data_IF_151853601970
#
_entry.id   IF_151853601970
#
_cell.length_a   1.000
_cell.length_b   1.000
_cell.length_c   1.000
_cell.angle_alpha   90.00
_cell.angle_beta   90.00
_cell.angle_gamma   90.00
#
_symmetry.space_group_name_H-M   'P 1'
#
loop_
_entity.id
_entity.type
_entity.pdbx_description
1 polymer ?
#
# COMPACT_ATOMS: atom_id res chain seq x y z
N UNK A 1 -47.15 2.10 -33.26
CA UNK A 1 -48.05 3.37 -32.87
C UNK A 1 -48.98 2.78 -31.60
N UNK A 2 -48.61 3.50 -30.43
CA UNK A 2 -49.89 3.37 -29.51
C UNK A 2 -49.27 4.74 -29.07
N UNK A 3 -50.35 5.38 -28.29
CA UNK A 3 -49.78 6.55 -28.13
C UNK A 3 -50.71 7.02 -26.77
N UNK A 4 -50.00 7.60 -25.65
CA UNK A 4 -50.95 8.23 -24.71
C UNK A 4 -51.75 8.00 -23.52
N UNK A 5 -51.90 8.48 -22.42
CA UNK A 5 -51.62 9.61 -21.57
C UNK A 5 -50.84 9.54 -20.38
N UNK A 6 -49.75 10.81 -19.96
CA UNK A 6 -49.52 11.24 -18.62
C UNK A 6 -50.34 11.92 -17.96
N UNK A 7 -50.39 12.30 -16.22
CA UNK A 7 -49.63 12.52 -15.60
C UNK A 7 -49.66 12.24 -14.13
N UNK A 8 -48.84 12.35 -12.81
CA UNK A 8 -49.41 12.41 -11.43
C UNK A 8 -47.70 13.09 -10.85
N UNK A 9 -48.04 14.20 -10.41
CA UNK A 9 -46.87 15.19 -9.69
C UNK A 9 -46.97 14.40 -7.80
N UNK A 10 -46.20 15.09 -7.43
CA UNK A 10 -45.81 15.18 -5.63
C UNK A 10 -45.63 14.24 -5.14
N UNK A 11 -44.83 13.80 -4.02
CA UNK A 11 -44.57 15.14 -2.45
C UNK A 11 -43.11 15.07 -2.31
N UNK A 12 -42.70 15.90 -1.96
CA UNK A 12 -41.21 15.96 -1.07
C UNK A 12 -41.54 14.99 0.37
N UNK A 13 -41.01 14.69 1.44
CA UNK A 13 -41.18 13.87 2.45
C UNK A 13 -39.57 14.62 3.57
N UNK A 14 -39.16 15.47 4.05
CA UNK A 14 -38.12 15.79 4.54
C UNK A 14 -38.87 15.54 6.35
N UNK A 15 -37.67 14.59 6.85
CA UNK A 15 -37.57 14.00 8.03
C UNK A 15 -35.77 13.84 8.44
N UNK A 16 -35.89 14.81 9.10
CA UNK A 16 -34.37 14.86 9.89
C UNK A 16 -34.91 15.66 11.35
N UNK A 17 -34.93 14.64 12.70
CA UNK A 17 -34.68 15.41 14.02
C UNK A 17 -33.01 14.83 14.67
N UNK A 18 -32.50 16.05 14.53
CA UNK A 18 -31.17 15.62 15.63
C UNK A 18 -31.59 16.79 16.69
N UNK A 19 -31.25 15.68 17.86
CA UNK A 19 -31.47 16.03 19.06
C UNK A 19 -30.66 16.35 19.51
N UNK A 20 -30.63 18.06 20.10
CA UNK A 20 -29.50 18.66 21.17
C UNK A 20 -28.77 17.72 22.08
N UNK A 21 -27.98 17.87 22.64
CA UNK A 21 -26.93 17.91 23.79
C UNK A 21 -26.29 18.43 23.49
N UNK A 22 -25.91 19.57 24.11
CA UNK A 22 -24.45 20.38 24.94
C UNK A 22 -24.28 19.75 26.39
N UNK A 23 -22.90 19.26 26.47
CA UNK A 23 -22.13 19.11 28.03
C UNK A 23 -21.71 20.89 28.29
N UNK A 24 -22.25 21.28 29.29
CA UNK A 24 -21.67 22.54 29.98
C UNK A 24 -20.30 22.85 30.89
N UNK A 25 -20.07 23.61 31.02
CA UNK A 25 -18.74 24.09 31.18
C UNK A 25 -18.50 23.70 33.28
N UNK A 26 -16.98 23.37 32.58
CA UNK A 26 -16.23 23.23 34.46
C UNK A 26 -15.17 24.16 35.09
N UNK A 27 -15.80 24.94 36.00
CA UNK A 27 -14.70 25.50 37.02
C UNK A 27 -13.55 25.54 36.95
N UNK A 28 -12.46 26.44 37.59
CA UNK A 28 -11.41 26.40 37.30
C UNK A 28 -10.23 26.18 38.08
N UNK A 29 -9.58 25.39 37.62
CA UNK A 29 -7.83 25.00 38.01
C UNK A 29 -7.45 25.58 39.73
N UNK A 30 -7.04 25.16 40.78
CA UNK A 30 -6.43 25.23 41.52
C UNK A 30 -5.09 25.03 42.37
N UNK A 31 -3.93 26.34 41.90
CA UNK A 31 -2.95 26.09 42.57
C UNK A 31 -2.58 24.77 43.21
N UNK A 32 -0.66 24.54 42.35
CA UNK A 32 0.27 24.48 42.80
C UNK A 32 0.94 24.32 44.59
N UNK A 33 1.25 23.12 44.29
CA UNK A 33 2.63 23.19 45.38
C UNK A 33 3.24 21.45 45.22
N UNK A 34 4.59 21.19 45.76
CA UNK A 34 5.84 21.92 45.58
C UNK A 34 7.16 20.66 46.37
N UNK A 35 8.29 20.64 45.18
CA UNK A 35 9.51 19.96 45.71
C UNK A 35 9.72 18.74 45.69
N UNK A 36 10.57 18.14 45.46
CA UNK A 36 11.97 17.31 45.69
C UNK A 36 11.32 15.92 46.22
N UNK A 37 12.21 14.59 46.25
CA UNK A 37 14.02 14.46 46.28
C UNK A 37 14.25 12.99 45.68
N UNK A 38 15.17 13.02 45.37
CA UNK A 38 15.99 12.15 44.43
C UNK A 38 16.11 10.32 45.18
N UNK A 39 15.85 9.70 44.77
CA UNK A 39 16.94 8.32 44.96
C UNK A 39 17.51 7.76 43.42
N UNK A 40 18.82 7.40 43.12
CA UNK A 40 19.16 6.86 42.20
C UNK A 40 19.43 5.16 42.77
N UNK A 41 19.14 4.26 41.84
CA UNK A 41 19.46 2.69 41.50
C UNK A 41 19.15 1.97 39.89
N UNK A 42 20.46 2.18 39.65
CA UNK A 42 20.58 1.26 38.14
C UNK A 42 19.63 0.02 38.21
N UNK A 43 19.27 -0.53 37.45
CA UNK A 43 19.04 -1.42 36.38
C UNK A 43 19.16 -1.87 35.29
N UNK A 44 19.74 -2.82 34.57
CA UNK A 44 20.25 -2.43 32.71
C UNK A 44 19.16 -3.36 32.41
N UNK A 45 18.21 -2.49 31.08
CA UNK A 45 17.58 -2.63 30.44
C UNK A 45 18.99 -3.19 28.89
N UNK A 46 19.37 -3.98 28.51
CA UNK A 46 19.93 -4.17 27.40
C UNK A 46 18.53 -4.05 26.64
N UNK A 47 18.87 -2.88 25.68
CA UNK A 47 18.05 -2.67 24.44
C UNK A 47 18.08 -4.05 23.81
N UNK A 48 17.49 -5.30 23.08
CA UNK A 48 17.76 -5.87 22.51
C UNK A 48 19.08 -6.30 21.38
N UNK A 49 19.74 -7.09 21.35
CA UNK A 49 20.53 -7.24 20.23
C UNK A 49 20.02 -7.08 18.85
N UNK A 50 20.11 -6.37 18.15
CA UNK A 50 19.52 -7.14 16.67
C UNK A 50 19.81 -8.41 16.39
N UNK A 51 18.54 -8.71 15.99
CA UNK A 51 18.73 -10.74 15.28
C UNK A 51 19.53 -10.80 14.37
N UNK A 52 20.62 -10.81 14.59
CA UNK A 52 21.54 -10.90 13.19
C UNK A 52 21.14 -12.86 12.63
N UNK A 53 20.55 -12.03 11.59
CA UNK A 53 20.15 -13.10 10.52
C UNK A 53 20.31 -12.18 8.89
N UNK A 54 20.99 -11.05 9.42
CA UNK A 54 21.53 -10.56 8.17
C UNK A 54 22.76 -10.75 7.64
N UNK A 55 22.67 -11.79 7.23
CA UNK A 55 23.56 -12.62 6.35
C UNK A 55 23.74 -13.52 5.41
N UNK A 56 22.39 -13.71 4.61
CA UNK A 56 21.90 -14.85 3.79
C UNK A 56 21.02 -14.01 2.61
N UNK A 57 20.82 -13.07 2.87
CA UNK A 57 20.35 -12.10 1.47
C UNK A 57 21.08 -11.43 1.27
N UNK A 58 21.37 -11.51 -0.27
CA UNK A 58 22.25 -10.14 -1.21
C UNK A 58 21.97 -8.73 -1.36
N UNK A 59 20.83 -8.64 -1.01
CA UNK A 59 20.33 -7.56 -0.82
C UNK A 59 19.32 -7.07 0.43
N UNK A 60 19.92 -6.66 1.73
CA UNK A 60 19.06 -6.95 2.81
C UNK A 60 18.64 -4.85 3.35
N UNK A 61 19.39 -4.19 2.65
CA UNK A 61 18.68 -3.14 2.31
C UNK A 61 17.31 -2.77 1.34
N UNK A 62 16.40 -2.16 1.37
CA UNK A 62 15.06 -2.21 0.22
C UNK A 62 15.43 -1.32 -0.77
N UNK A 63 15.90 -0.47 -0.26
CA UNK A 63 16.50 0.35 -1.70
C UNK A 63 17.61 0.17 -3.00
N UNK A 64 18.55 -0.86 -2.20
CA UNK A 64 19.34 -1.39 -2.75
C UNK A 64 19.08 -2.62 -3.38
N UNK A 65 18.35 -3.37 -3.19
CA UNK A 65 17.76 -4.38 -3.66
C UNK A 65 16.53 -4.16 -4.83
N UNK A 66 15.86 -2.72 -4.56
CA UNK A 66 14.36 -2.84 -5.71
C UNK A 66 15.82 -1.95 -6.96
N UNK A 67 16.56 -1.35 -6.84
CA UNK A 67 17.65 -1.21 -8.01
C UNK A 67 17.88 -2.40 -8.67
N UNK A 68 18.66 -3.11 -7.87
CA UNK A 68 18.86 -4.39 -8.47
C UNK A 68 18.08 -4.88 -9.19
N UNK A 69 16.65 -5.29 -8.48
CA UNK A 69 15.77 -6.22 -8.62
C UNK A 69 15.22 -5.79 -10.00
N UNK A 70 14.78 -4.51 -9.88
CA UNK A 70 14.20 -4.13 -11.55
C UNK A 70 15.10 -3.67 -12.90
N UNK A 71 16.40 -4.22 -12.79
CA UNK A 71 17.60 -4.36 -13.61
C UNK A 71 17.78 -5.39 -13.72
N UNK A 72 17.97 -6.87 -13.07
CA UNK A 72 18.14 -7.93 -13.23
C UNK A 72 16.96 -8.94 -13.65
N UNK A 73 17.09 -9.51 -14.51
CA UNK A 73 15.87 -10.35 -14.70
C UNK A 73 16.68 -11.63 -14.07
N UNK A 74 17.56 -12.02 -14.21
CA UNK A 74 17.89 -13.33 -12.85
C UNK A 74 17.18 -13.01 -11.78
N UNK A 75 17.39 -11.87 -10.93
CA UNK A 75 17.04 -11.54 -9.77
C UNK A 75 15.71 -11.34 -9.40
N UNK A 76 14.86 -10.38 -10.33
CA UNK A 76 13.35 -10.74 -10.58
C UNK A 76 13.00 -11.74 -10.35
N UNK A 77 13.44 -13.25 -11.60
CA UNK A 77 13.14 -15.05 -11.13
C UNK A 77 13.52 -15.36 -9.73
N UNK A 78 14.41 -14.97 -9.32
CA UNK A 78 14.51 -15.59 -7.54
C UNK A 78 13.85 -14.81 -6.55
N UNK A 79 13.88 -13.17 -7.08
CA UNK A 79 13.12 -12.69 -5.60
C UNK A 79 11.74 -12.57 -6.03
N UNK A 80 11.24 -13.44 -7.18
CA UNK A 80 9.90 -13.69 -7.24
C UNK A 80 8.88 -14.47 -6.40
N UNK A 81 8.01 -14.28 -5.46
CA UNK A 81 7.29 -15.21 -4.97
C UNK A 81 6.71 -16.66 -6.02
N UNK A 82 6.96 -17.69 -5.56
CA UNK A 82 5.88 -18.59 -6.51
C UNK A 82 4.85 -18.90 -5.43
N UNK A 83 3.71 -18.72 -6.59
CA UNK A 83 2.52 -17.88 -6.79
C UNK A 83 2.39 -16.75 -6.14
N UNK A 84 3.01 -16.12 -7.62
CA UNK A 84 2.65 -14.75 -7.20
C UNK A 84 1.51 -13.87 -6.95
N UNK A 85 0.85 -13.47 -6.28
CA UNK A 85 -0.37 -12.42 -6.28
C UNK A 85 -0.17 -11.20 -7.32
N UNK A 86 -0.95 -11.84 -8.44
CA UNK A 86 -1.30 -11.00 -9.91
C UNK A 86 -2.88 -10.14 -9.72
N UNK A 87 -3.07 -8.99 -10.31
CA UNK A 87 -4.44 -8.72 -10.50
C UNK A 87 -4.22 -7.57 -11.24
N UNK A 88 -5.19 -7.33 -12.56
CA UNK A 88 -5.23 -6.68 -13.79
C UNK A 88 -7.06 -5.61 -13.47
N UNK A 89 -6.72 -4.68 -14.19
CA UNK A 89 -8.29 -4.46 -14.45
C UNK A 89 -8.79 -5.21 -15.85
N UNK A 90 -9.47 -5.51 -16.16
CA UNK A 90 -10.84 -5.91 -16.95
C UNK A 90 -11.62 -5.15 -17.47
N UNK A 91 -11.08 -3.91 -18.48
CA UNK A 91 -11.61 -3.21 -18.97
C UNK A 91 -12.85 -3.53 -20.25
N UNK A 92 -13.28 -5.00 -20.46
CA UNK A 92 -14.05 -5.41 -21.20
C UNK A 92 -15.05 -6.35 -20.72
N UNK A 93 -14.86 -5.99 -18.93
CA UNK A 93 -16.32 -6.77 -18.36
C UNK A 93 -17.38 -5.65 -18.63
N UNK A 94 -18.72 -6.72 -18.63
CA UNK A 94 -19.80 -5.33 -18.27
C UNK A 94 -20.54 -6.23 -17.16
N UNK A 95 -21.51 -5.50 -16.53
CA UNK A 95 -21.55 -3.96 -16.99
C UNK A 95 -20.85 -2.35 -16.75
N UNK A 96 -19.32 -2.83 -15.84
CA UNK A 96 -18.50 -1.98 -15.83
C UNK A 96 -16.96 -2.42 -15.82
N UNK A 97 -15.98 -2.05 -15.87
CA UNK A 97 -14.57 -2.60 -15.73
C UNK A 97 -14.14 -3.13 -14.25
N UNK A 98 -13.73 -4.42 -13.89
CA UNK A 98 -13.54 -5.10 -12.71
C UNK A 98 -11.96 -5.08 -12.58
N UNK A 99 -11.85 -5.73 -11.79
CA UNK A 99 -10.37 -6.03 -11.14
C UNK A 99 -10.52 -7.30 -11.29
N UNK A 100 -9.42 -8.34 -11.86
CA UNK A 100 -9.53 -10.17 -11.73
C UNK A 100 -8.42 -10.07 -11.18
N UNK A 101 -8.46 -11.01 -10.07
CA UNK A 101 -7.06 -11.39 -8.92
C UNK A 101 -7.04 -12.66 -9.22
N UNK A 102 -5.71 -13.36 -9.42
CA UNK A 102 -4.95 -14.77 -9.71
C UNK A 102 -3.50 -14.81 -8.85
N UNK A 103 -3.46 -16.50 -8.52
CA UNK A 103 -2.36 -16.92 -8.32
C UNK A 103 -1.19 -17.55 -9.51
N UNK A 104 -0.84 -16.75 -9.89
CA UNK A 104 0.58 -17.07 -10.76
C UNK A 104 1.51 -17.53 -10.15
N UNK A 105 2.05 -19.14 -10.79
CA UNK A 105 3.45 -19.73 -10.81
C UNK A 105 4.23 -19.08 -11.54
N UNK A 106 5.75 -19.00 -10.78
CA UNK A 106 6.83 -18.43 -11.18
C UNK A 106 7.14 -19.21 -12.52
N UNK A 107 7.15 -20.10 -12.74
CA UNK A 107 7.25 -20.68 -14.20
C UNK A 107 6.34 -20.16 -15.28
N UNK A 108 5.22 -19.43 -14.64
CA UNK A 108 3.94 -18.77 -15.83
C UNK A 108 4.21 -17.01 -15.53
N UNK A 109 4.74 -16.50 -14.61
CA UNK A 109 4.91 -15.33 -14.81
C UNK A 109 6.18 -14.89 -16.13
N UNK A 110 5.37 -13.48 -16.47
CA UNK A 110 5.73 -12.74 -17.46
C UNK A 110 7.05 -12.19 -17.59
N UNK A 111 7.93 -12.23 -17.88
CA UNK A 111 9.49 -11.09 -17.76
C UNK A 111 9.82 -10.33 -18.14
N UNK A 112 10.22 -9.05 -17.92
CA UNK A 112 10.43 -8.67 -16.44
C UNK A 112 8.79 -8.45 -16.31
N UNK A 113 8.96 -8.83 -14.47
CA UNK A 113 8.06 -8.56 -13.71
C UNK A 113 8.10 -7.23 -13.46
N UNK A 114 9.02 -6.29 -13.54
CA UNK A 114 9.10 -4.80 -13.12
C UNK A 114 10.32 -4.40 -14.04
N UNK A 115 9.41 -2.89 -14.48
CA UNK A 115 10.26 -2.29 -15.49
C UNK A 115 12.05 -1.64 -14.35
N UNK A 116 12.66 -1.47 -15.09
CA UNK A 116 14.03 -0.93 -14.76
C UNK A 116 13.60 0.73 -14.35
N UNK A 117 13.76 0.45 -12.66
CA UNK A 117 13.68 2.22 -11.98
C UNK A 117 14.36 3.39 -12.60
N UNK A 118 15.74 3.16 -13.31
CA UNK A 118 16.44 4.23 -13.81
C UNK A 118 16.26 4.64 -15.17
N UNK A 119 15.30 3.55 -15.97
CA UNK A 119 14.19 3.76 -17.37
C UNK A 119 13.19 4.65 -16.92
N UNK A 120 12.77 5.15 -15.79
CA UNK A 120 10.83 5.33 -15.90
C UNK A 120 10.96 6.98 -15.90
N UNK A 121 11.99 7.50 -15.72
CA UNK A 121 12.11 9.41 -16.22
C UNK A 121 12.23 9.46 -17.50
N UNK A 122 13.24 8.55 -18.05
CA UNK A 122 13.51 8.85 -19.78
C UNK A 122 11.96 8.29 -20.23
N UNK A 123 11.00 7.83 -19.74
CA UNK A 123 9.89 7.05 -20.40
C UNK A 123 8.57 8.09 -19.99
N UNK A 124 8.98 8.73 -19.22
CA UNK A 124 7.67 9.88 -18.24
C UNK A 124 6.75 9.69 -17.49
N UNK A 125 7.71 8.36 -16.64
CA UNK A 125 7.00 7.85 -15.19
C UNK A 125 8.10 8.26 -14.15
N UNK A 126 6.82 7.74 -13.21
CA UNK A 126 7.32 8.59 -11.70
C UNK A 126 7.39 6.98 -10.82
N UNK A 127 8.00 6.44 -10.06
CA UNK A 127 7.85 5.85 -8.73
C UNK A 127 7.85 6.29 -7.57
N UNK A 128 7.59 5.95 -6.67
CA UNK A 128 7.52 5.89 -5.62
C UNK A 128 7.07 4.96 -4.88
N UNK A 129 8.03 4.82 -3.39
CA UNK A 129 8.00 3.54 -2.40
C UNK A 129 7.42 4.22 -1.12
N UNK A 130 6.30 3.30 -0.12
CA UNK A 130 5.96 3.80 0.78
C UNK A 130 6.24 2.56 1.88
N UNK A 131 5.96 2.60 2.79
CA UNK A 131 6.17 1.60 3.45
C UNK A 131 4.46 0.96 4.23
N UNK A 132 4.31 -0.55 4.61
CA UNK A 132 3.06 -1.20 4.38
C UNK A 132 3.00 -1.22 5.62
N UNK A 133 2.32 -1.66 6.45
CA UNK A 133 2.16 -3.01 7.46
C UNK A 133 2.71 -4.24 7.58
N UNK A 134 3.51 -4.92 8.62
CA UNK A 134 4.02 -6.15 8.75
C UNK A 134 5.41 -6.19 7.92
N UNK A 135 6.31 -4.47 7.83
CA UNK A 135 7.48 -4.81 7.55
C UNK A 135 7.45 -4.54 6.33
N UNK A 136 6.02 -4.72 5.35
CA UNK A 136 6.10 -4.83 4.00
C UNK A 136 6.52 -3.54 3.62
N UNK A 137 6.85 -3.38 2.13
CA UNK A 137 7.33 -2.05 1.29
C UNK A 137 6.14 -2.30 -0.14
N UNK A 138 5.76 -1.03 -0.19
CA UNK A 138 5.30 -0.96 -2.07
C UNK A 138 5.85 0.06 -2.73
N UNK A 139 5.69 -0.81 -4.13
CA UNK A 139 6.55 0.37 -5.04
C UNK A 139 5.05 0.47 -6.03
N UNK A 140 4.86 1.74 -6.30
CA UNK A 140 3.94 2.67 -7.35
C UNK A 140 4.58 3.14 -8.01
N UNK A 141 4.55 2.22 -9.44
CA UNK A 141 4.81 3.32 -10.71
C UNK A 141 3.50 3.90 -11.83
N UNK A 142 3.71 5.03 -11.80
CA UNK A 142 2.60 5.57 -13.09
C UNK A 142 3.57 6.50 -14.38
N UNK A 143 2.24 6.70 -15.10
CA UNK A 143 2.47 7.78 -15.93
C UNK A 143 1.49 8.76 -15.76
N UNK A 144 2.18 10.52 -14.96
CA UNK A 144 1.26 11.75 -14.52
C UNK A 144 0.03 11.94 -15.32
N UNK A 145 -1.26 12.51 -15.26
CA UNK A 145 -1.98 12.84 -15.69
C UNK A 145 -3.14 11.81 -16.38
N UNK A 146 -2.63 10.72 -15.96
CA UNK A 146 -3.18 9.11 -17.00
C UNK A 146 -3.64 8.13 -15.72
N UNK A 147 -4.11 6.95 -16.05
CA UNK A 147 -4.38 5.74 -15.68
C UNK A 147 -3.83 5.01 -15.63
N UNK A 148 -2.37 4.73 -16.35
CA UNK A 148 -1.30 4.26 -16.10
C UNK A 148 -0.51 3.89 -14.82
N UNK A 149 -0.56 3.25 -14.49
CA UNK A 149 -0.14 3.10 -12.86
C UNK A 149 -0.15 1.01 -12.91
N UNK A 150 0.84 0.94 -12.40
CA UNK A 150 1.25 -0.32 -11.32
C UNK A 150 1.61 -0.56 -10.29
N UNK A 151 1.30 -1.60 -9.34
CA UNK A 151 1.54 -1.46 -7.42
C UNK A 151 2.45 -2.84 -7.59
N UNK A 152 3.79 -2.73 -6.69
CA UNK A 152 4.11 -3.74 -6.42
C UNK A 152 4.60 -3.70 -5.06
N UNK A 153 4.07 -4.94 -4.14
CA UNK A 153 4.38 -5.60 -2.69
C UNK A 153 5.41 -6.49 -2.54
N UNK A 154 6.38 -5.95 -1.81
CA UNK A 154 7.48 -6.90 -1.06
C UNK A 154 7.05 -6.90 0.10
N UNK A 155 7.27 -8.25 0.88
CA UNK A 155 7.72 -9.02 1.73
C UNK A 155 8.97 -9.11 2.25
N UNK A 156 9.45 -9.22 3.37
CA UNK A 156 11.06 -9.89 4.12
C UNK A 156 10.86 -10.81 4.57
N UNK A 157 10.83 -11.81 4.19
CA UNK A 157 11.03 -13.33 4.77
C UNK A 157 11.87 -14.00 3.72
N UNK A 158 13.58 -14.84 4.47
CA UNK A 158 14.36 -14.22 5.35
C UNK A 158 14.76 -12.47 4.38
N UNK A 159 14.57 -12.51 2.79
CA UNK A 159 14.82 -11.34 1.83
C UNK A 159 13.89 -11.35 1.39
N UNK A 160 13.93 -9.97 0.53
CA UNK A 160 12.74 -9.27 -0.14
C UNK A 160 12.55 -10.01 -1.22
N UNK A 161 11.01 -10.40 -1.01
CA UNK A 161 10.92 -10.53 -2.51
C UNK A 161 9.27 -10.31 -3.07
N UNK A 162 9.09 -10.02 -3.81
CA UNK A 162 7.59 -9.61 -5.06
C UNK A 162 6.76 -10.78 -4.98
N UNK A 163 5.84 -10.53 -3.78
CA UNK A 163 4.07 -11.36 -3.47
C UNK A 163 3.32 -10.76 -4.15
N UNK A 164 3.03 -9.72 -4.61
CA UNK A 164 2.29 -9.37 -5.36
C UNK A 164 1.87 -8.29 -6.24
N UNK A 165 1.60 -8.27 -7.57
CA UNK A 165 1.82 -6.95 -8.68
C UNK A 165 0.39 -6.73 -8.46
N UNK A 166 -0.14 -5.33 -9.30
CA UNK A 166 -1.42 -5.05 -9.58
C UNK A 166 -1.17 -4.26 -11.11
N UNK A 167 -2.01 -4.24 -11.79
CA UNK A 167 -1.93 -3.13 -12.97
C UNK A 167 -3.06 -2.58 -12.89
N UNK A 168 -3.21 -1.41 -12.64
CA UNK A 168 -4.37 -0.17 -12.60
C UNK A 168 -4.51 0.15 -13.86
N UNK A 169 -4.25 0.17 -14.63
CA UNK A 169 -4.44 0.73 -16.01
C UNK A 169 -5.65 0.66 -16.69
N UNK A 170 -6.01 1.43 -17.52
CA UNK A 170 -7.23 1.33 -18.25
C UNK A 170 -7.15 2.63 -19.91
#
# INVERSE_FOLDING_TARGET
MRRYPSPALLVLACGAVLVACTPAPQPPQTAAEAVTAAAASATSATEPTPVAAASECLYPEFDTFLKHFGNEITLQEKATADSLLDSYIDAEAEPEPRKVESRVALADVEWPVMPDPAALAGQGREMQVSPLADGQRQVQIRTPDSSDQQTYTFAQAPCWTLVKREDESI
#
